data_IF_278773250851
#
_entry.id   IF_278773250851
#
_cell.length_a   1.000
_cell.length_b   1.000
_cell.length_c   1.000
_cell.angle_alpha   90.00
_cell.angle_beta   90.00
_cell.angle_gamma   90.00
#
_symmetry.space_group_name_H-M   'P 1'
#
loop_
_entity.id
_entity.type
_entity.pdbx_description
1 polymer ?
#
# COMPACT_ATOMS: atom_id res chain seq x y z
N UNK A 1 4.23 1.42 -2.38
CA UNK A 1 4.66 0.30 -1.74
C UNK A 1 5.30 -0.69 -2.89
N UNK A 2 3.83 -0.55 -4.46
CA UNK A 2 4.36 -1.03 -5.78
C UNK A 2 5.76 -0.38 -6.24
N UNK A 3 6.17 0.46 -6.00
CA UNK A 3 7.83 0.73 -7.05
C UNK A 3 8.77 -0.07 -5.73
N UNK A 4 8.45 0.25 -4.20
CA UNK A 4 9.52 -0.27 -3.71
C UNK A 4 9.58 -2.18 -4.06
N UNK A 5 8.48 -2.84 -4.31
CA UNK A 5 8.74 -4.51 -4.85
C UNK A 5 8.86 -4.13 -5.84
N UNK A 6 9.18 -3.46 -6.96
CA UNK A 6 9.98 -3.14 -8.04
C UNK A 6 11.25 -3.05 -7.82
N UNK A 7 11.64 -2.59 -7.14
CA UNK A 7 13.24 -2.37 -6.32
C UNK A 7 13.22 -0.70 -6.59
N UNK A 8 12.48 0.18 -6.94
CA UNK A 8 12.67 1.49 -6.83
C UNK A 8 13.40 1.44 -5.23
N UNK A 9 14.45 2.44 -4.78
CA UNK A 9 14.57 3.01 -3.45
C UNK A 9 15.37 3.72 -3.87
N UNK A 10 15.51 4.89 -2.35
CA UNK A 10 16.37 5.91 -2.89
C UNK A 10 15.59 7.13 -3.56
N UNK A 11 14.61 7.34 -3.65
CA UNK A 11 14.03 8.26 -4.68
C UNK A 11 12.50 8.91 -3.74
N UNK A 12 12.26 10.42 -4.31
CA UNK A 12 11.09 10.73 -3.73
C UNK A 12 10.24 10.73 -5.00
N UNK A 13 8.92 10.14 -4.88
CA UNK A 13 8.32 10.30 -5.97
C UNK A 13 6.89 11.04 -6.08
N UNK A 14 6.64 11.95 -6.26
CA UNK A 14 5.93 12.84 -6.33
C UNK A 14 4.86 12.92 -7.64
N UNK A 15 3.41 12.07 -7.44
CA UNK A 15 2.48 12.00 -8.72
C UNK A 15 1.56 13.03 -8.70
N UNK A 16 1.44 13.84 -9.88
CA UNK A 16 0.34 14.91 -10.23
C UNK A 16 -0.18 14.02 -11.60
N UNK A 17 -1.33 14.28 -11.65
CA UNK A 17 -1.99 14.38 -12.82
C UNK A 17 -3.48 15.49 -12.79
N UNK A 18 -3.82 16.40 -14.16
CA UNK A 18 -4.81 17.59 -14.02
C UNK A 18 -6.05 16.55 -13.84
N UNK A 19 -6.32 15.05 -14.38
CA UNK A 19 -7.39 14.19 -14.04
C UNK A 19 -6.96 13.08 -12.97
N UNK A 20 -7.98 12.47 -12.54
CA UNK A 20 -8.11 10.95 -11.69
C UNK A 20 -7.39 9.91 -12.85
N UNK A 21 -6.26 9.48 -12.31
CA UNK A 21 -5.69 8.33 -12.68
C UNK A 21 -5.94 7.39 -12.28
N UNK A 22 -5.49 5.98 -12.62
CA UNK A 22 -5.94 4.69 -12.30
C UNK A 22 -4.39 4.39 -11.65
N UNK A 23 -3.75 3.67 -10.71
CA UNK A 23 -3.09 3.26 -9.87
C UNK A 23 -1.93 2.96 -10.80
N UNK A 24 -2.36 1.90 -11.85
CA UNK A 24 -1.55 1.44 -12.61
C UNK A 24 -0.66 2.53 -13.08
N UNK A 25 -1.69 3.15 -14.22
CA UNK A 25 -1.22 4.53 -14.98
C UNK A 25 -0.26 5.74 -13.97
N UNK A 26 -0.68 5.84 -13.10
CA UNK A 26 0.26 6.80 -12.03
C UNK A 26 1.74 6.07 -11.61
N UNK A 27 1.87 4.10 -11.47
CA UNK A 27 2.85 3.54 -11.36
C UNK A 27 3.43 3.35 -13.04
N UNK A 28 2.65 3.47 -14.03
CA UNK A 28 3.59 3.24 -15.36
C UNK A 28 4.68 4.71 -15.52
N UNK A 29 4.14 5.76 -15.13
CA UNK A 29 4.52 7.36 -14.94
C UNK A 29 5.64 6.95 -14.56
N UNK A 30 5.99 6.38 -13.25
CA UNK A 30 6.78 6.06 -12.48
C UNK A 30 7.60 5.68 -13.21
N UNK A 31 7.71 4.38 -13.37
CA UNK A 31 8.85 3.32 -14.54
C UNK A 31 9.26 4.12 -15.70
N UNK A 32 8.00 5.60 -16.81
CA UNK A 32 8.66 5.62 -17.48
C UNK A 32 9.77 7.01 -17.32
N UNK A 33 9.63 7.49 -15.81
CA UNK A 33 10.47 8.52 -15.46
C UNK A 33 11.59 7.59 -14.85
N UNK A 34 11.74 6.72 -14.55
CA UNK A 34 12.84 6.10 -13.90
C UNK A 34 13.58 5.84 -14.79
N UNK A 35 13.12 5.55 -16.05
CA UNK A 35 13.83 4.85 -17.34
C UNK A 35 14.33 5.79 -18.29
N UNK A 36 13.84 7.01 -18.02
CA UNK A 36 14.28 8.15 -18.62
C UNK A 36 15.66 8.89 -17.55
N UNK A 37 15.33 8.44 -16.39
CA UNK A 37 16.99 8.90 -15.79
C UNK A 37 17.61 8.03 -15.96
N UNK A 38 17.85 6.89 -16.51
CA UNK A 38 18.61 5.99 -17.13
C UNK A 38 18.75 4.31 -15.89
N UNK A 39 17.57 4.24 -14.72
CA UNK A 39 17.36 3.49 -14.36
C UNK A 39 16.76 2.63 -15.11
N UNK A 40 17.21 1.70 -15.26
CA UNK A 40 17.15 -0.11 -15.76
C UNK A 40 16.27 -0.84 -13.86
N UNK A 41 15.06 -1.03 -14.68
CA UNK A 41 14.56 -1.71 -13.50
C UNK A 41 14.26 -3.66 -13.63
N UNK A 42 14.47 -4.36 -12.90
CA UNK A 42 14.32 -5.90 -12.79
C UNK A 42 13.13 -6.43 -13.19
N UNK A 43 13.57 -6.89 -14.40
CA UNK A 43 11.43 -7.31 -15.18
C UNK A 43 10.54 -8.37 -14.15
N UNK A 44 11.68 -9.51 -13.21
CA UNK A 44 10.52 -9.99 -12.10
C UNK A 44 10.30 -9.03 -11.26
N UNK A 45 11.06 -8.02 -10.93
CA UNK A 45 11.00 -7.46 -9.81
C UNK A 45 9.57 -6.13 -10.30
N UNK A 46 9.25 -6.01 -11.54
CA UNK A 46 8.09 -5.04 -12.15
C UNK A 46 7.64 -6.37 -12.19
N UNK A 47 7.51 -6.79 -12.90
CA UNK A 47 5.89 -8.15 -13.13
C UNK A 47 5.32 -8.57 -11.41
N UNK A 48 6.24 -9.09 -10.48
CA UNK A 48 5.91 -9.16 -9.59
C UNK A 48 4.58 -8.09 -8.38
N UNK A 49 5.41 -6.66 -9.03
CA UNK A 49 5.01 -5.86 -8.48
C UNK A 49 3.90 -5.29 -8.82
N UNK A 50 3.40 -5.26 -10.44
CA UNK A 50 2.27 -5.16 -11.49
C UNK A 50 1.35 -5.97 -10.51
N UNK A 51 1.66 -7.68 -10.49
CA UNK A 51 0.68 -8.23 -9.99
C UNK A 51 0.46 -8.15 -8.42
N UNK A 52 0.76 -7.56 -7.38
CA UNK A 52 0.23 -6.88 -6.31
C UNK A 52 -1.11 -5.74 -6.97
N UNK A 53 -0.31 -5.06 -7.45
CA UNK A 53 -1.92 -4.34 -8.19
C UNK A 53 -2.67 -4.51 -8.84
N UNK A 54 -2.62 -5.60 -9.51
CA UNK A 54 -3.63 -6.51 -10.15
C UNK A 54 -4.86 -6.96 -9.34
N UNK A 55 -3.79 -7.49 -8.21
CA UNK A 55 -4.56 -8.75 -7.21
C UNK A 55 -5.34 -7.36 -6.11
N UNK A 56 -4.86 -6.18 -5.91
CA UNK A 56 -5.52 -5.39 -4.55
C UNK A 56 -6.71 -4.11 -5.08
N UNK A 57 -6.11 -3.86 -7.16
CA UNK A 57 -7.58 -3.11 -7.75
C UNK A 57 -9.18 -3.64 -7.00
N UNK A 58 -9.54 -4.58 -7.45
CA UNK A 58 -10.41 -5.27 -7.38
C UNK A 58 -11.33 -4.65 -5.61
N UNK A 59 -10.33 -5.28 -4.56
CA UNK A 59 -10.78 -4.95 -3.28
C UNK A 59 -11.15 -3.22 -3.19
N UNK A 60 -9.88 -2.22 -4.01
CA UNK A 60 -10.07 -0.99 -3.69
C UNK A 60 -11.37 -0.29 -4.34
N UNK A 61 -11.38 -1.01 -5.47
CA UNK A 61 -12.72 -0.87 -6.34
C UNK A 61 -13.93 -0.78 -5.62
N UNK A 62 -14.19 -2.10 -4.86
CA UNK A 62 -15.32 -2.18 -4.12
C UNK A 62 -15.50 -1.66 -3.07
N UNK A 63 -14.31 -1.01 -2.50
CA UNK A 63 -14.64 -0.17 -1.07
C UNK A 63 -14.02 1.46 -1.09
N UNK A 64 -14.48 1.82 -2.71
CA UNK A 64 -14.80 3.49 -2.88
C UNK A 64 -15.24 4.52 -2.00
N UNK A 65 -16.39 3.73 -1.12
CA UNK A 65 -16.40 4.42 -0.07
C UNK A 65 -15.73 4.49 1.32
N UNK A 66 -14.94 3.80 1.11
CA UNK A 66 -14.01 4.11 2.60
C UNK A 66 -12.50 4.56 1.94
N UNK A 67 -12.57 6.12 2.14
CA UNK A 67 -11.14 6.44 1.70
C UNK A 67 -9.66 5.87 1.94
N UNK A 68 -9.78 5.19 2.86
CA UNK A 68 -8.74 4.78 4.24
C UNK A 68 -8.33 3.67 3.53
N UNK A 69 -9.50 2.47 2.75
CA UNK A 69 -9.09 1.28 2.77
C UNK A 69 -8.00 1.09 1.95
N UNK A 70 -7.74 1.36 0.76
CA UNK A 70 -6.40 1.82 -0.23
C UNK A 70 -5.12 1.25 0.66
N UNK A 71 -5.19 2.72 1.50
CA UNK A 71 -3.87 2.66 2.14
C UNK A 71 -3.84 1.50 3.20
N UNK A 72 -5.01 1.22 4.23
CA UNK A 72 -4.53 0.06 4.66
C UNK A 72 -4.24 -1.22 4.32
N UNK A 73 -4.87 -1.47 3.11
CA UNK A 73 -4.65 -2.43 2.27
C UNK A 73 -3.16 -2.70 2.03
N UNK A 74 -2.99 -1.40 1.50
CA UNK A 74 -1.42 -1.33 0.98
C UNK A 74 -0.47 -1.42 2.20
N UNK A 75 -0.65 -1.13 3.60
CA UNK A 75 -0.28 -1.15 4.38
C UNK A 75 0.12 -2.80 4.80
N UNK A 76 -1.02 -3.32 4.42
CA UNK A 76 -1.17 -4.60 5.65
C UNK A 76 -0.20 -5.72 4.22
N UNK A 77 -0.42 -5.66 2.78
CA UNK A 77 0.06 -6.30 2.31
C UNK A 77 1.96 -5.48 2.02
N UNK A 78 2.19 -4.50 2.41
CA UNK A 78 3.47 -4.15 2.56
C UNK A 78 4.25 -4.58 3.69
N UNK A 79 3.83 -5.04 5.04
CA UNK A 79 3.63 -5.59 6.37
C UNK A 79 4.35 -7.10 5.91
N UNK A 80 3.41 -7.75 5.10
CA UNK A 80 3.73 -9.10 4.84
C UNK A 80 4.65 -9.54 3.75
N UNK A 81 5.09 -8.66 2.80
CA UNK A 81 5.89 -8.63 2.05
C UNK A 81 7.19 -7.98 2.48
N UNK A 82 7.26 -7.65 3.54
CA UNK A 82 8.81 -7.49 4.11
C UNK A 82 8.94 -8.67 5.43
N UNK A 83 8.10 -9.06 5.72
CA UNK A 83 8.48 -10.06 6.78
C UNK A 83 8.54 -11.35 5.94
N UNK A 84 7.96 -11.56 4.86
CA UNK A 84 7.93 -12.87 3.92
C UNK A 84 9.88 -12.75 3.07
N UNK A 85 10.11 -11.40 2.90
CA UNK A 85 11.49 -11.05 2.28
C UNK A 85 12.71 -11.38 3.59
N UNK A 86 12.36 -11.04 5.17
CA UNK A 86 13.16 -11.31 6.40
C UNK A 86 13.06 -12.90 6.06
N UNK A 87 12.01 -13.74 6.28
CA UNK A 87 12.08 -14.98 6.50
C UNK A 87 13.36 -15.95 5.12
N UNK A 88 12.59 -15.33 4.55
CA UNK A 88 13.66 -15.47 2.90
C UNK A 88 15.23 -15.66 3.41
N UNK A 89 15.78 -14.06 3.87
CA UNK A 89 16.96 -13.87 4.16
C UNK A 89 17.49 -14.71 5.06
N UNK A 90 16.68 -14.93 6.18
CA UNK A 90 17.09 -15.53 7.63
C UNK A 90 16.98 -17.41 7.33
N UNK A 91 16.25 -17.48 6.76
CA UNK A 91 15.88 -19.29 6.83
C UNK A 91 16.17 -20.20 5.23
N UNK A 92 16.33 -18.81 4.87
CA UNK A 92 16.54 -19.56 3.30
C UNK A 92 15.54 -20.40 2.49
N UNK A 93 14.58 -20.03 2.98
CA UNK A 93 12.87 -20.55 2.64
C UNK A 93 12.12 -19.61 2.49
N UNK A 94 11.42 -20.32 1.33
CA UNK A 94 9.82 -19.47 1.05
C UNK A 94 9.07 -20.12 1.94
N UNK A 95 8.13 -18.98 2.35
CA UNK A 95 6.51 -19.62 3.04
C UNK A 95 5.66 -19.96 2.16
N UNK A 96 5.14 -20.81 2.81
CA UNK A 96 3.74 -21.82 1.94
C UNK A 96 3.13 -20.87 1.37
N UNK A 97 2.05 -21.36 0.47
CA UNK A 97 0.58 -20.55 0.64
C UNK A 97 -0.16 -19.90 1.67
N UNK A 98 -0.09 -21.25 2.22
CA UNK A 98 -1.28 -20.93 3.48
C UNK A 98 -0.68 -20.34 4.52
N UNK A 99 1.05 -20.05 4.95
CA UNK A 99 1.60 -19.49 5.92
C UNK A 99 1.52 -17.71 5.07
N UNK A 100 1.45 -17.37 3.88
CA UNK A 100 1.22 -16.24 3.36
C UNK A 100 -0.58 -15.52 4.00
N UNK A 101 -1.22 -16.82 3.64
CA UNK A 101 -2.45 -16.33 3.84
C UNK A 101 -2.87 -16.08 5.14
N UNK A 102 -2.06 -16.81 6.26
CA UNK A 102 -2.14 -16.66 7.32
C UNK A 102 -1.94 -15.37 7.86
N UNK A 103 -0.60 -14.63 7.09
CA UNK A 103 -0.11 -13.40 7.90
C UNK A 103 -0.56 -12.01 6.98
N UNK A 104 -1.64 -12.50 5.71
CA UNK A 104 -2.12 -11.77 4.95
C UNK A 104 -3.31 -11.21 6.16
N UNK A 105 -3.88 -12.85 6.48
CA UNK A 105 -5.39 -12.60 7.38
C UNK A 105 -5.14 -11.90 8.24
N UNK A 106 -3.73 -11.91 9.54
CA UNK A 106 -3.38 -11.09 10.43
C UNK A 106 -3.10 -9.83 10.11
N UNK A 107 -2.37 -9.29 9.28
CA UNK A 107 -2.39 -8.35 8.98
C UNK A 107 -3.78 -7.59 8.18
N UNK A 108 -4.51 -8.15 7.74
CA UNK A 108 -5.65 -7.22 7.37
C UNK A 108 -6.29 -7.16 8.83
N UNK A 109 -6.60 -8.13 9.77
CA UNK A 109 -7.60 -8.14 11.32
C UNK A 109 -6.69 -6.65 11.87
N UNK A 110 -5.39 -6.44 11.43
CA UNK A 110 -4.80 -5.42 12.12
C UNK A 110 -4.84 -4.10 11.81
N UNK A 111 -5.33 -4.10 10.25
CA UNK A 111 -5.76 -2.49 9.53
C UNK A 111 -6.97 -2.74 9.65
N UNK A 112 -7.87 -3.64 10.45
CA UNK A 112 -9.17 -3.63 10.54
C UNK A 112 -10.25 -3.49 9.14
N UNK A 113 -9.56 -3.91 8.27
CA UNK A 113 -10.41 -4.61 6.90
C UNK A 113 -10.73 -5.89 6.59
N UNK A 114 -10.42 -6.99 7.37
CA UNK A 114 -10.43 -8.08 6.90
C UNK A 114 -11.89 -8.40 6.98
N UNK A 115 -12.77 -8.31 6.95
CA UNK A 115 -14.24 -8.26 6.63
C UNK A 115 -14.76 -7.21 5.44
N UNK A 116 -13.84 -6.31 5.31
CA UNK A 116 -14.15 -5.99 3.28
C UNK A 116 -13.42 -6.22 2.54
N UNK A 117 -12.42 -6.98 2.90
CA UNK A 117 -11.78 -7.46 2.08
C UNK A 117 -12.27 -9.72 1.65
N UNK A 118 -12.54 -9.56 0.42
CA UNK A 118 -13.50 -11.03 -0.33
C UNK A 118 -12.14 -11.90 -0.18
N UNK A 119 -12.79 -13.33 -0.30
CA UNK A 119 -12.21 -14.42 -0.01
C UNK A 119 -11.08 -14.35 -1.35
N UNK A 120 -11.95 -14.48 -2.58
CA UNK A 120 -11.49 -14.11 -4.04
C UNK A 120 -9.97 -12.71 -4.06
N UNK A 121 -10.31 -12.01 -3.66
CA UNK A 121 -9.15 -10.67 -3.33
C UNK A 121 -7.78 -11.21 -2.78
N UNK A 122 -8.04 -11.65 -1.68
CA UNK A 122 -7.32 -12.82 -0.15
C UNK A 122 -6.51 -14.00 -0.79
N UNK A 123 -7.21 -14.04 -1.95
CA UNK A 123 -6.58 -15.36 -2.56
C UNK A 123 -5.60 -14.83 -4.10
N UNK A 124 -6.38 -14.20 -4.50
CA UNK A 124 -5.34 -13.38 -5.61
C UNK A 124 -3.84 -12.27 -4.75
N UNK A 125 -3.93 -11.94 -3.84
CA UNK A 125 -2.87 -11.13 -3.23
C UNK A 125 -2.19 -12.34 -2.59
N UNK A 126 -2.67 -13.19 -1.90
CA UNK A 126 -1.42 -14.81 -1.53
C UNK A 126 -0.92 -15.16 -2.85
N UNK A 127 -1.23 -15.41 -4.00
CA UNK A 127 -0.71 -15.49 -5.26
C UNK A 127 0.69 -14.40 -5.29
N UNK A 128 0.18 -13.55 -5.28
CA UNK A 128 0.75 -11.97 -5.97
C UNK A 128 2.08 -11.90 -5.22
N UNK A 129 2.21 -12.20 -3.57
CA UNK A 129 2.91 -11.96 -2.65
C UNK A 129 3.90 -12.91 -2.87
N UNK A 130 3.14 -14.32 -2.89
CA UNK A 130 4.18 -15.93 -3.35
C UNK A 130 4.70 -15.32 -4.40
N UNK A 131 4.50 -14.75 -5.53
CA UNK A 131 5.67 -13.83 -6.40
C UNK A 131 6.62 -12.37 -6.28
N UNK A 132 6.40 -12.27 -5.57
CA UNK A 132 6.85 -11.36 -4.72
C UNK A 132 8.57 -11.75 -3.94
N UNK A 133 7.87 -12.68 -3.23
CA UNK A 133 8.54 -13.39 -2.36
C UNK A 133 9.84 -14.29 -3.01
N UNK A 134 9.82 -14.54 -4.07
CA UNK A 134 10.84 -15.19 -5.19
C UNK A 134 11.29 -14.17 -6.08
N UNK A 135 11.03 -12.39 -6.39
CA UNK A 135 11.39 -12.20 -6.95
C UNK A 135 12.75 -11.61 -6.41
N UNK A 136 13.87 -10.58 -6.95
CA UNK A 136 15.15 -10.60 -6.88
C UNK A 136 15.16 -9.54 -5.57
N UNK A 137 14.19 -8.83 -5.78
CA UNK A 137 14.61 -7.32 -4.68
C UNK A 137 14.54 -8.14 -3.26
N UNK A 138 13.40 -9.43 -2.95
CA UNK A 138 13.06 -9.68 -1.48
C UNK A 138 14.81 -10.09 -1.15
N UNK A 139 15.19 -10.21 -1.93
CA UNK A 139 16.70 -11.14 -1.85
C UNK A 139 18.06 -9.82 -0.89
N UNK A 140 17.04 -8.99 -1.40
CA UNK A 140 18.20 -7.47 -1.02
C UNK A 140 17.66 -7.05 0.60
N UNK A 141 18.92 -6.86 1.70
CA UNK A 141 18.71 -6.54 2.97
C UNK A 141 18.09 -5.47 3.18
N UNK A 142 18.50 -4.27 1.81
CA UNK A 142 17.49 -3.05 2.13
C UNK A 142 15.88 -3.18 2.01
N UNK A 143 15.37 -4.35 1.02
CA UNK A 143 14.54 -4.51 0.93
C UNK A 143 13.23 -4.42 1.87
N UNK A 144 13.70 -5.68 3.10
CA UNK A 144 12.88 -5.73 4.27
C UNK A 144 12.73 -4.31 5.08
N UNK A 145 13.92 -3.16 5.22
CA UNK A 145 13.62 -2.31 5.66
C UNK A 145 13.03 -0.96 5.15
N UNK A 146 12.88 -0.94 3.81
CA UNK A 146 12.33 -0.36 3.07
C UNK A 146 10.48 -0.26 2.78
N UNK A 147 10.46 -2.21 2.48
CA UNK A 147 9.03 -2.36 2.65
C UNK A 147 8.38 -2.15 3.69
N UNK A 148 9.24 -2.18 5.13
CA UNK A 148 8.42 -2.15 6.59
C UNK A 148 8.66 -0.88 6.89
N UNK A 149 9.26 0.57 6.27
CA UNK A 149 9.31 1.79 6.65
C UNK A 149 8.16 2.47 5.55
N UNK A 150 8.01 2.02 4.40
CA UNK A 150 6.84 2.22 3.65
C UNK A 150 5.44 1.82 4.06
N UNK A 151 5.31 0.66 4.24
CA UNK A 151 4.17 0.03 5.08
C UNK A 151 3.43 0.79 6.19
N UNK A 152 4.63 1.30 7.25
CA UNK A 152 4.87 1.99 8.45
C UNK A 152 3.83 3.68 8.21
N UNK A 153 4.64 3.85 7.36
CA UNK A 153 4.53 5.54 6.53
C UNK A 153 2.99 5.68 6.23
N UNK A 154 2.45 4.25 5.69
CA UNK A 154 1.61 4.63 4.81
C UNK A 154 0.21 4.44 6.27
N UNK A 155 0.33 3.54 6.62
CA UNK A 155 -0.57 2.95 7.99
C UNK A 155 -0.30 4.23 9.42
N UNK A 156 0.36 4.99 9.21
CA UNK A 156 0.74 6.38 9.85
C UNK A 156 -0.33 7.30 9.35
N UNK A 157 -0.02 7.61 8.16
CA UNK A 157 -0.75 8.65 7.57
C UNK A 157 -2.17 8.55 7.31
N UNK A 158 -2.79 7.12 7.51
CA UNK A 158 -3.95 6.99 7.11
C UNK A 158 -4.65 6.97 8.76
N UNK A 159 -3.64 6.70 9.53
CA UNK A 159 -4.31 7.25 11.37
C UNK A 159 -4.55 8.53 11.89
N UNK A 160 -3.03 9.47 11.19
CA UNK A 160 -3.25 10.79 11.25
C UNK A 160 -3.83 12.11 10.96
N UNK A 161 -3.91 11.16 9.62
CA UNK A 161 -5.69 12.21 8.74
C UNK A 161 -7.18 11.95 9.56
N UNK A 162 -7.01 10.72 10.41
CA UNK A 162 -8.01 10.93 11.16
C UNK A 162 -8.21 12.07 12.35
N UNK A 163 -7.02 12.25 13.01
CA UNK A 163 -6.61 13.13 14.42
C UNK A 163 -6.91 14.56 13.96
N UNK A 164 -6.34 14.72 12.49
CA UNK A 164 -6.48 15.89 12.30
C UNK A 164 -7.79 16.46 11.92
N UNK A 165 -8.57 15.24 10.72
CA UNK A 165 -10.07 15.79 10.49
C UNK A 165 -10.97 15.67 11.84
N UNK A 166 -10.26 14.83 12.94
CA UNK A 166 -11.61 15.06 13.90
C UNK A 166 -11.12 16.11 14.81
N UNK A 167 -10.43 16.97 14.61
CA UNK A 167 -9.09 17.74 15.28
C UNK A 167 -10.00 19.13 14.91
N UNK A 168 -10.21 19.10 13.23
CA UNK A 168 -10.96 20.39 12.19
C UNK A 168 -12.53 20.11 12.97
N UNK A 169 -12.79 18.66 12.69
CA UNK A 169 -14.14 18.85 12.84
C UNK A 169 -14.72 19.06 14.37
N UNK A 170 -13.72 18.36 15.21
CA UNK A 170 -14.20 19.27 16.62
C UNK A 170 -14.29 20.84 16.83
N UNK A 171 -13.28 21.47 15.97
CA UNK A 171 -13.11 22.71 16.26
C UNK A 171 -14.00 23.92 15.02
N UNK A 172 -14.19 23.28 13.78
CA UNK A 172 -15.44 23.48 13.50
C UNK A 172 -16.75 23.88 13.94
N UNK A 173 -17.07 22.72 14.55
CA UNK A 173 -18.40 22.83 15.50
C UNK A 173 -18.82 23.77 16.61
N UNK A 174 -17.25 24.01 16.84
CA UNK A 174 -17.53 24.88 18.18
C UNK A 174 -16.95 26.56 17.62
N UNK A 175 -16.75 26.55 16.92
CA UNK A 175 -16.41 27.77 15.82
C UNK A 175 -17.08 28.61 14.76
N UNK A 176 -17.55 27.62 13.92
CA UNK A 176 -19.19 28.10 12.83
C UNK A 176 -19.81 28.34 13.11
N UNK A 177 -20.40 27.55 14.14
CA UNK A 177 -22.31 27.79 13.79
C UNK A 177 -22.47 28.27 14.70
N UNK A 178 -22.18 29.46 15.23
CA UNK A 178 -22.40 30.20 16.27
C UNK A 178 -22.37 31.90 15.62
N UNK A 179 -21.74 31.81 14.87
CA UNK A 179 -21.32 33.12 14.21
C UNK A 179 -21.94 33.86 13.18
N UNK A 180 -22.97 33.00 12.38
CA UNK A 180 -23.61 33.11 11.39
C UNK A 180 -24.94 33.40 11.52
N UNK A 181 -25.26 32.94 12.73
CA UNK A 181 -26.83 33.20 12.59
C UNK A 181 -27.47 34.41 13.32
N UNK A 182 -26.11 34.79 14.17
CA UNK A 182 -26.80 36.64 15.02
C UNK A 182 -26.62 37.27 13.65
N UNK A 183 -26.45 37.48 12.46
CA UNK A 183 -26.32 38.66 11.57
C UNK A 183 -27.44 38.52 10.81
N UNK A 184 -28.69 37.43 10.78
CA UNK A 184 -30.33 37.71 10.09
C UNK A 184 -31.16 37.89 11.17
N UNK A 185 -30.86 38.98 11.62
CA UNK A 185 -32.08 39.75 12.38
C UNK A 185 -31.80 41.13 12.38
#
# INVERSE_FOLDING_TARGET
MVATMAGVKDVIITVTADKTVSGESALTGVYKALAADGLTLNQQNTQAANGIMDATQPAIDQNKGDKKYPGKLMAAVGNVSSDLAKQRQQDNQYATKEDIRQMLDDALAKQGIQSQTSTTVINNIVIALGNVQKAPVSGTSSYVDNAKQVASNISNSVGNKMAQLKDFASNADTRGMMGTLSRIW
#
